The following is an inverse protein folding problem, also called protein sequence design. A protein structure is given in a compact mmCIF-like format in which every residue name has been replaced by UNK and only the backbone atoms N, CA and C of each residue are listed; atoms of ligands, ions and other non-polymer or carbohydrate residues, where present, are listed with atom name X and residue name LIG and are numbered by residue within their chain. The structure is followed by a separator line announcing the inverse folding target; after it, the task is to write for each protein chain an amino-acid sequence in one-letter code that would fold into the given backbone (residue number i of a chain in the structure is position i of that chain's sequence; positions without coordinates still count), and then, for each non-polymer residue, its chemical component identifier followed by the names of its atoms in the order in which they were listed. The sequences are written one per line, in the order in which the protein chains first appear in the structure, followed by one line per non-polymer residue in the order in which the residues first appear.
data_IF_433078615752
#
_entry.id   IF_433078615752
#
_cell.length_a   1.000
_cell.length_b   1.000
_cell.length_c   1.000
_cell.angle_alpha   90.00
_cell.angle_beta   90.00
_cell.angle_gamma   90.00
#
_symmetry.space_group_name_H-M   'P 1'
#
loop_
_entity.id
_entity.type
_entity.pdbx_description
1 polymer ?
#
# COMPACT_ATOMS: atom_id res chain seq x y z
N UNK A 1 35.69 -10.20 -1.27
CA UNK A 1 35.33 -9.78 -2.50
C UNK A 1 33.91 -10.34 -2.83
N UNK A 2 33.20 -9.54 -3.27
CA UNK A 2 32.03 -9.77 -3.54
C UNK A 2 31.90 -9.92 -4.56
N UNK A 3 31.64 -11.13 -5.06
CA UNK A 3 31.59 -11.82 -6.67
C UNK A 3 30.51 -10.93 -7.07
N UNK A 4 30.97 -10.31 -7.99
CA UNK A 4 30.05 -9.15 -8.36
C UNK A 4 28.90 -10.05 -9.78
N UNK A 5 29.57 -11.30 -10.12
CA UNK A 5 28.57 -12.22 -11.39
C UNK A 5 27.68 -13.23 -10.00
N UNK A 6 28.22 -13.25 -8.91
CA UNK A 6 27.00 -14.42 -8.40
C UNK A 6 26.03 -13.45 -7.82
N UNK A 7 26.36 -12.25 -7.08
CA UNK A 7 25.19 -10.94 -6.97
C UNK A 7 24.16 -10.91 -8.17
N UNK A 8 24.90 -11.00 -9.09
CA UNK A 8 24.02 -10.52 -10.36
C UNK A 8 23.08 -11.61 -10.46
N UNK A 9 23.69 -13.16 -10.43
CA UNK A 9 22.73 -14.14 -10.91
C UNK A 9 21.88 -14.70 -10.15
N UNK A 10 22.05 -14.06 -8.43
CA UNK A 10 21.46 -13.94 -7.24
C UNK A 10 20.11 -13.36 -7.51
N UNK A 11 20.42 -12.00 -7.60
CA UNK A 11 19.35 -10.77 -7.89
C UNK A 11 18.63 -10.84 -9.02
N UNK A 12 19.52 -11.59 -10.10
CA UNK A 12 18.26 -11.78 -11.55
C UNK A 12 17.28 -13.32 -11.34
N UNK A 13 17.73 -13.84 -10.57
CA UNK A 13 16.84 -15.33 -9.85
C UNK A 13 16.09 -14.80 -8.94
N UNK A 14 16.31 -13.92 -8.02
CA UNK A 14 15.15 -13.20 -7.26
C UNK A 14 14.11 -12.34 -7.96
N UNK A 15 14.71 -10.85 -8.73
CA UNK A 15 13.80 -10.14 -9.43
C UNK A 15 12.78 -11.23 -10.51
N UNK A 16 12.92 -12.44 -11.11
CA UNK A 16 13.10 -13.31 -11.74
C UNK A 16 11.26 -13.93 -11.16
N UNK A 17 11.88 -14.51 -10.18
CA UNK A 17 10.46 -15.37 -9.48
C UNK A 17 10.21 -14.41 -8.83
N UNK A 18 10.34 -13.12 -8.72
CA UNK A 18 9.25 -11.98 -8.02
C UNK A 18 8.41 -11.87 -8.81
N UNK A 19 8.65 -11.43 -10.24
CA UNK A 19 7.81 -11.25 -11.28
C UNK A 19 7.12 -12.59 -11.50
N UNK A 20 7.59 -13.86 -11.73
CA UNK A 20 6.63 -14.76 -12.22
C UNK A 20 5.38 -15.05 -11.18
N UNK A 21 6.21 -15.33 -9.90
CA UNK A 21 5.29 -15.39 -8.70
C UNK A 21 3.83 -13.86 -8.56
N UNK A 22 4.22 -12.81 -8.63
CA UNK A 22 3.28 -11.85 -9.05
C UNK A 22 1.96 -12.00 -10.43
N UNK A 23 3.05 -12.07 -11.76
CA UNK A 23 2.18 -11.78 -12.71
C UNK A 23 1.17 -12.92 -12.82
N UNK A 24 1.83 -14.44 -12.73
CA UNK A 24 0.76 -15.12 -13.32
C UNK A 24 0.01 -15.18 -12.06
N UNK A 25 -0.75 -15.23 -11.36
CA UNK A 25 -1.57 -15.20 -9.67
C UNK A 25 -2.41 -13.80 -10.70
N UNK A 26 -2.58 -13.05 -10.46
CA UNK A 26 -2.66 -11.79 -11.48
C UNK A 26 -3.65 -11.66 -12.96
N UNK A 27 -2.60 -12.14 -14.02
CA UNK A 27 -3.42 -12.62 -14.74
C UNK A 27 -3.98 -13.72 -14.58
N UNK A 28 -4.36 -15.12 -13.92
CA UNK A 28 -4.89 -16.19 -13.98
C UNK A 28 -6.41 -15.55 -13.38
N UNK A 29 -6.50 -14.65 -12.21
CA UNK A 29 -7.71 -14.03 -11.64
C UNK A 29 -8.82 -13.16 -12.55
N UNK A 30 -8.42 -12.83 -13.76
CA UNK A 30 -9.35 -12.62 -14.58
C UNK A 30 -9.85 -13.45 -15.50
N UNK A 31 -9.91 -14.51 -15.35
CA UNK A 31 -10.13 -15.38 -16.36
C UNK A 31 -11.47 -16.02 -15.77
N UNK A 32 -11.62 -16.18 -14.18
CA UNK A 32 -12.68 -16.83 -13.75
C UNK A 32 -13.67 -16.28 -13.14
N UNK A 33 -14.97 -17.69 -12.91
CA UNK A 33 -16.35 -16.61 -12.50
C UNK A 33 -16.48 -16.46 -11.25
N UNK A 34 -17.77 -15.63 -11.53
CA UNK A 34 -17.97 -14.72 -10.61
C UNK A 34 -18.18 -15.03 -8.89
N UNK A 35 -18.85 -16.30 -8.77
CA UNK A 35 -19.00 -17.33 -7.52
C UNK A 35 -17.36 -17.67 -6.95
N UNK A 36 -16.72 -17.53 -7.38
CA UNK A 36 -15.12 -18.47 -6.71
C UNK A 36 -14.32 -17.02 -6.80
N UNK A 37 -14.44 -15.64 -7.50
CA UNK A 37 -14.14 -14.54 -7.52
C UNK A 37 -13.70 -14.15 -6.38
N UNK A 38 -14.34 -13.89 -5.10
CA UNK A 38 -14.26 -13.65 -3.84
C UNK A 38 -13.30 -14.60 -3.20
N UNK A 39 -13.32 -15.74 -2.68
CA UNK A 39 -12.41 -16.64 -2.85
C UNK A 39 -10.94 -16.46 -3.28
N UNK A 40 -11.17 -16.14 -4.44
CA UNK A 40 -10.16 -16.15 -5.20
C UNK A 40 -8.93 -14.74 -4.83
N UNK A 41 -9.88 -13.83 -4.93
CA UNK A 41 -9.53 -12.57 -4.28
C UNK A 41 -8.44 -12.97 -2.99
N UNK A 42 -9.08 -13.65 -2.08
CA UNK A 42 -8.50 -13.54 -0.36
C UNK A 42 -7.53 -14.23 -0.90
N UNK A 43 -7.26 -15.31 -1.38
CA UNK A 43 -6.08 -16.55 -1.95
C UNK A 43 -5.07 -15.57 -2.38
N UNK A 44 -4.98 -14.41 -3.49
CA UNK A 44 -3.80 -13.41 -4.20
C UNK A 44 -3.99 -12.55 -3.10
N UNK A 45 -4.30 -11.73 -2.31
CA UNK A 45 -4.45 -11.22 -1.04
C UNK A 45 -3.47 -11.78 -0.47
N UNK A 46 -3.30 -12.76 0.52
CA UNK A 46 -2.98 -13.34 1.49
C UNK A 46 -1.22 -13.51 0.37
N UNK A 47 -1.32 -14.06 -0.56
CA UNK A 47 0.04 -14.35 -1.70
C UNK A 47 0.63 -12.97 -2.05
N UNK A 48 0.02 -12.35 -2.32
CA UNK A 48 0.77 -10.53 -2.68
C UNK A 48 1.04 -9.89 -1.23
N UNK A 49 0.39 -10.00 0.24
CA UNK A 49 1.15 -9.98 1.88
C UNK A 49 2.36 -10.04 1.88
N UNK A 50 2.23 -12.18 1.71
CA UNK A 50 3.49 -12.92 2.04
C UNK A 50 4.53 -12.58 1.10
N UNK A 51 4.71 -12.31 -0.43
CA UNK A 51 5.49 -12.24 -1.35
C UNK A 51 6.11 -10.82 -0.65
N UNK A 52 5.26 -9.58 -0.86
CA UNK A 52 5.98 -8.41 0.08
C UNK A 52 6.55 -8.41 1.18
N UNK A 53 6.08 -9.47 2.25
CA UNK A 53 7.30 -9.70 3.39
C UNK A 53 8.22 -10.16 3.58
N UNK A 54 8.10 -11.13 2.24
CA UNK A 54 9.49 -12.04 2.11
C UNK A 54 10.36 -10.62 0.89
N UNK A 55 9.77 -10.02 0.71
CA UNK A 55 10.86 -9.41 -0.88
C UNK A 55 11.81 -8.24 0.54
N UNK A 56 10.46 -7.45 1.81
CA UNK A 56 11.11 -6.94 2.73
C UNK A 56 12.40 -7.24 3.21
N UNK A 57 11.90 -8.86 3.67
CA UNK A 57 12.97 -9.26 4.37
C UNK A 57 14.13 -9.70 3.54
N UNK A 58 13.69 -10.13 2.33
CA UNK A 58 15.24 -9.93 1.44
C UNK A 58 16.09 -8.64 1.36
N UNK A 59 15.66 -7.00 1.47
CA UNK A 59 15.94 -6.43 1.44
C UNK A 59 16.62 -5.84 2.63
N UNK A 60 16.00 -6.35 3.85
CA UNK A 60 16.32 -5.85 4.75
C UNK A 60 17.50 -6.24 5.83
N UNK A 61 17.07 -7.95 5.55
CA UNK A 61 18.33 -8.93 5.90
C UNK A 61 18.94 -9.80 5.80
N UNK A 62 18.35 -10.23 4.48
CA UNK A 62 19.75 -11.14 3.45
C UNK A 62 20.50 -10.00 2.53
N UNK A 63 20.17 -9.15 1.89
CA UNK A 63 20.79 -7.96 1.44
C UNK A 63 20.88 -6.80 2.00
N UNK A 64 20.95 -6.41 3.06
CA UNK A 64 21.20 -5.01 3.72
C UNK A 64 21.82 -4.68 2.74
N UNK A 65 23.41 -5.03 2.79
CA UNK A 65 24.48 -4.49 2.86
C UNK A 65 24.86 -3.50 0.82
N UNK A 66 23.54 -4.58 0.33
CA UNK A 66 23.79 -3.96 -1.12
C UNK A 66 22.22 -3.02 -1.48
N UNK A 67 21.62 -2.62 -0.88
CA UNK A 67 20.22 -1.82 -0.48
C UNK A 67 20.75 -1.06 0.30
N UNK A 68 21.39 -0.99 1.43
CA UNK A 68 21.84 0.23 2.01
C UNK A 68 22.75 1.32 1.16
N UNK A 69 23.66 0.43 1.13
CA UNK A 69 24.96 1.40 0.16
C UNK A 69 24.30 1.54 -1.32
N UNK A 70 23.45 1.24 -1.77
CA UNK A 70 22.73 1.80 -2.92
C UNK A 70 21.68 3.10 -2.38
N UNK A 71 21.50 3.15 -1.15
CA UNK A 71 20.40 4.49 -0.97
C UNK A 71 21.31 5.06 -0.22
N UNK A 72 22.53 4.47 0.18
CA UNK A 72 24.24 5.64 0.92
C UNK A 72 24.64 6.36 -0.45
N UNK A 73 24.93 5.27 -1.11
CA UNK A 73 25.00 5.78 -2.82
C UNK A 73 24.38 7.32 -3.47
N UNK A 74 22.72 6.65 -3.61
CA UNK A 74 22.08 7.63 -4.20
C UNK A 74 22.00 8.57 -3.45
N UNK A 75 21.95 8.72 -1.85
CA UNK A 75 21.93 9.71 -0.51
C UNK A 75 23.59 10.21 -0.73
N UNK A 76 24.70 9.80 -1.15
CA UNK A 76 25.97 10.26 -1.19
C UNK A 76 26.11 11.04 -2.24
N UNK A 77 25.69 10.63 -3.41
CA UNK A 77 25.93 11.36 -4.90
C UNK A 77 24.96 13.11 -4.78
N UNK A 78 24.26 12.78 -3.96
CA UNK A 78 23.39 13.93 -3.37
C UNK A 78 24.16 14.82 -2.35
N UNK A 79 24.83 16.47 -2.80
CA UNK A 79 25.58 17.19 -2.17
C UNK A 79 24.63 17.08 -1.22
N UNK A 80 25.46 16.83 0.27
CA UNK A 80 24.45 16.39 1.58
C UNK A 80 25.35 17.43 2.73
N UNK A 81 24.69 18.30 3.21
CA UNK A 81 25.12 18.92 4.13
C UNK A 81 24.35 17.99 5.09
N UNK A 82 25.31 17.61 6.49
CA UNK A 82 25.09 16.60 6.76
C UNK A 82 23.40 16.68 7.40
N UNK A 83 22.60 15.51 6.74
CA UNK A 83 21.40 15.75 7.48
C UNK A 83 21.55 15.10 8.65
N UNK A 84 21.87 15.94 9.50
CA UNK A 84 21.93 15.46 11.23
C UNK A 84 20.85 15.54 11.78
N UNK A 85 20.22 13.72 12.17
CA UNK A 85 19.12 13.93 12.96
C UNK A 85 18.25 14.97 13.71
N UNK A 86 17.48 15.82 13.44
CA UNK A 86 16.94 16.93 14.06
C UNK A 86 16.43 16.66 15.36
N UNK A 87 15.34 15.60 15.54
CA UNK A 87 15.00 15.18 16.28
C UNK A 87 15.47 13.70 17.02
N UNK A 88 15.22 13.28 18.21
CA UNK A 88 15.28 12.33 19.14
C UNK A 88 14.08 11.28 18.33
N UNK A 89 14.70 10.18 18.67
CA UNK A 89 13.52 8.90 18.55
C UNK A 89 12.42 9.03 19.10
N UNK A 90 12.77 9.32 20.38
CA UNK A 90 11.50 9.20 21.54
C UNK A 90 10.63 10.62 20.80
N UNK A 91 11.14 11.74 20.51
CA UNK A 91 10.23 12.82 20.09
C UNK A 91 9.58 12.52 18.87
N UNK A 92 10.36 11.75 17.60
CA UNK A 92 9.99 11.41 16.49
C UNK A 92 8.22 10.58 16.75
N UNK A 93 8.60 9.55 17.62
CA UNK A 93 7.60 8.69 18.00
C UNK A 93 6.54 9.02 18.68
N UNK A 94 6.14 10.22 19.24
CA UNK A 94 5.16 10.26 20.06
C UNK A 94 4.29 11.60 18.94
N UNK A 95 5.35 12.04 18.22
CA UNK A 95 4.69 13.40 17.06
C UNK A 95 3.84 12.42 15.94
N UNK A 96 4.72 11.25 15.87
CA UNK A 96 3.80 10.34 14.17
C UNK A 96 2.76 9.73 14.78
N UNK A 97 2.89 9.30 16.54
CA UNK A 97 1.56 8.45 17.26
C UNK A 97 0.57 10.01 17.88
N UNK A 98 0.61 11.07 17.74
CA UNK A 98 -0.15 12.34 18.04
C UNK A 98 -0.64 12.61 16.23
N UNK A 99 -0.33 12.60 15.43
CA UNK A 99 -0.50 12.97 13.83
C UNK A 99 -1.81 11.99 13.66
N UNK A 100 -1.22 10.52 14.13
CA UNK A 100 -1.85 9.48 13.77
C UNK A 100 -3.11 9.10 14.39
N UNK A 101 -3.34 9.17 15.43
CA UNK A 101 -4.53 10.33 16.20
C UNK A 101 -5.71 11.19 15.65
N UNK A 102 -4.73 12.40 15.18
CA UNK A 102 -5.11 13.46 14.30
C UNK A 102 -5.90 12.92 13.10
N UNK A 103 -4.88 12.40 12.59
CA UNK A 103 -5.77 11.65 10.83
C UNK A 103 -6.49 10.79 11.21
N UNK A 104 -6.93 10.10 11.95
CA UNK A 104 -7.91 9.14 12.34
C UNK A 104 -9.55 9.69 12.52
N UNK A 105 -9.30 11.14 13.50
CA UNK A 105 -10.01 11.75 13.65
C UNK A 105 -10.53 12.72 12.56
N UNK A 106 -10.21 13.34 11.84
CA UNK A 106 -10.15 13.97 10.68
C UNK A 106 -11.36 13.19 9.46
N UNK A 107 -10.26 12.12 9.14
CA UNK A 107 -10.83 10.90 8.94
C UNK A 107 -12.13 10.36 8.46
N UNK A 108 -12.48 10.16 9.80
CA UNK A 108 -14.11 9.82 10.49
C UNK A 108 -14.99 10.87 10.11
N UNK A 109 -14.67 11.95 10.14
CA UNK A 109 -15.63 13.63 9.79
C UNK A 109 -15.98 13.50 8.42
N UNK A 110 -14.38 13.16 7.80
CA UNK A 110 -14.33 13.56 6.46
C UNK A 110 -15.50 12.46 5.66
N UNK A 111 -15.00 11.41 5.64
CA UNK A 111 -15.83 10.24 4.93
C UNK A 111 -17.32 10.38 5.06
N UNK A 112 -18.32 11.30 6.47
CA UNK A 112 -19.87 11.70 6.25
C UNK A 112 -19.89 12.77 5.61
N UNK A 113 -18.59 13.41 4.93
CA UNK A 113 -19.47 15.08 4.18
C UNK A 113 -19.17 13.93 3.01
N UNK A 114 -18.73 13.18 2.20
CA UNK A 114 -18.69 12.63 1.26
C UNK A 114 -19.98 12.46 0.46
N UNK A 115 -20.99 12.41 0.75
CA UNK A 115 -22.39 12.51 0.77
C UNK A 115 -22.77 13.81 0.47
N UNK A 116 -22.95 14.69 1.18
CA UNK A 116 -22.76 16.08 1.06
C UNK A 116 -22.29 16.89 -0.10
N UNK A 117 -20.83 16.53 -0.12
CA UNK A 117 -19.99 16.71 -1.38
C UNK A 117 -20.30 16.34 -2.13
N UNK A 118 -21.18 15.29 -2.50
CA UNK A 118 -21.48 14.61 -4.24
C UNK A 118 -22.81 15.58 -4.20
N UNK A 119 -23.65 15.34 -3.63
CA UNK A 119 -24.75 16.08 -3.41
C UNK A 119 -24.80 17.27 -4.33
N UNK A 120 -23.89 18.65 -3.67
CA UNK A 120 -23.67 19.83 -3.97
C UNK A 120 -23.08 20.43 -5.11
N UNK A 121 -22.11 19.08 -5.45
CA UNK A 121 -21.05 19.29 -6.27
C UNK A 121 -21.18 18.50 -8.08
N UNK A 122 -21.88 17.63 -7.57
CA UNK A 122 -22.48 16.96 -8.56
C UNK A 122 -21.27 15.49 -8.76
N UNK A 123 -20.62 15.06 -7.86
CA UNK A 123 -19.51 14.63 -8.09
C UNK A 123 -19.39 12.78 -7.63
N UNK A 124 -19.39 11.51 -8.30
CA UNK A 124 -19.55 10.55 -7.68
C UNK A 124 -18.76 10.43 -6.13
N UNK A 125 -19.17 9.65 -5.70
CA UNK A 125 -18.62 9.25 -4.05
C UNK A 125 -16.91 8.27 -4.67
N UNK A 126 -17.32 7.47 -5.97
CA UNK A 126 -15.86 7.02 -6.46
C UNK A 126 -15.18 8.12 -6.79
N UNK A 127 -14.81 8.98 -7.56
CA UNK A 127 -14.24 10.13 -7.65
C UNK A 127 -13.47 10.91 -6.53
N UNK A 128 -14.58 10.99 -5.50
CA UNK A 128 -13.84 11.58 -4.30
C UNK A 128 -12.95 11.02 -3.64
N UNK A 129 -12.99 9.49 -3.67
CA UNK A 129 -12.57 8.72 -3.13
C UNK A 129 -11.01 8.07 -3.97
N UNK A 130 -10.92 8.36 -5.45
CA UNK A 130 -10.27 7.57 -5.66
C UNK A 130 -9.14 8.56 -6.29
N UNK A 131 -9.76 9.98 -6.39
CA UNK A 131 -8.67 10.67 -6.68
C UNK A 131 -8.33 11.83 -5.61
N UNK A 132 -9.56 12.52 -4.74
CA UNK A 132 -9.03 13.78 -3.94
C UNK A 132 -8.55 12.78 -2.86
N UNK A 133 -8.94 11.30 -2.19
CA UNK A 133 -8.09 11.22 -0.89
C UNK A 133 -7.27 10.43 -1.29
N UNK A 134 -7.30 9.82 -2.18
CA UNK A 134 -5.68 9.14 -3.14
C UNK A 134 -4.57 10.57 -2.81
N UNK A 135 -4.73 11.42 -3.21
CA UNK A 135 -3.86 12.94 -3.59
C UNK A 135 -3.25 13.41 -2.07
N UNK A 136 -4.45 13.74 -1.23
CA UNK A 136 -4.47 13.61 0.60
C UNK A 136 -3.33 12.77 1.24
N UNK A 137 -4.11 11.43 0.66
CA UNK A 137 -2.91 10.48 1.15
C UNK A 137 -1.55 10.42 0.83
N UNK A 138 -1.46 10.31 -0.25
CA UNK A 138 -0.04 10.13 -0.96
C UNK A 138 1.01 11.65 -1.11
N UNK A 139 0.27 12.86 -0.48
CA UNK A 139 0.92 14.38 -0.51
C UNK A 139 1.98 14.87 -0.51
N UNK A 140 2.40 14.01 1.39
CA UNK A 140 3.27 14.25 1.95
C UNK A 140 4.79 13.37 1.58
N UNK A 141 4.23 12.23 0.74
CA UNK A 141 5.66 11.25 0.26
C UNK A 141 6.01 11.97 -1.46
N UNK A 142 4.78 12.63 -2.27
CA UNK A 142 4.96 13.23 -3.30
C UNK A 142 5.70 14.49 -3.50
N UNK A 143 5.36 15.62 -2.51
CA UNK A 143 6.07 16.55 -2.22
C UNK A 143 7.50 16.37 -1.74
N UNK A 144 7.89 15.24 -0.72
CA UNK A 144 9.21 14.63 -0.49
C UNK A 144 10.25 13.98 -1.76
N UNK A 145 9.19 13.90 -2.94
CA UNK A 145 9.85 13.37 -3.78
C UNK A 145 10.28 14.16 -4.93
N UNK A 146 9.15 15.44 -5.11
CA UNK A 146 9.30 16.93 -5.59
C UNK A 146 10.43 17.52 -5.21
N UNK A 147 10.59 17.42 -4.18
CA UNK A 147 11.79 18.15 -3.40
C UNK A 147 13.04 17.57 -3.60
N UNK A 148 13.29 16.44 -3.54
CA UNK A 148 14.69 15.70 -4.28
C UNK A 148 14.83 15.60 -5.40
N UNK A 149 13.65 15.97 -6.07
CA UNK A 149 14.07 15.72 -7.79
C UNK A 149 14.42 17.49 -8.07
N UNK A 150 14.41 18.35 -7.10
CA UNK A 150 14.91 19.98 -7.42
C UNK A 150 15.85 19.98 -6.78
N UNK A 151 16.48 19.29 -5.88
CA UNK A 151 17.73 18.60 -5.42
C UNK A 151 18.93 18.42 -6.62
N UNK A 152 18.07 17.98 -7.73
CA UNK A 152 18.38 17.14 -8.80
C UNK A 152 18.66 15.63 -8.30
N UNK A 153 17.99 14.94 -7.45
CA UNK A 153 18.19 13.64 -6.75
C UNK A 153 17.40 13.01 -7.29
N UNK A 154 17.18 13.02 -8.81
CA UNK A 154 16.16 12.29 -9.34
C UNK A 154 16.02 10.84 -9.06
N UNK A 155 17.43 10.29 -8.84
CA UNK A 155 17.16 8.71 -8.33
C UNK A 155 16.22 8.45 -7.21
N UNK A 156 16.49 9.22 -6.44
CA UNK A 156 15.43 9.33 -4.64
C UNK A 156 14.35 9.67 -4.96
N UNK A 157 13.96 10.80 -5.76
CA UNK A 157 12.71 10.97 -6.15
C UNK A 157 12.08 9.79 -6.35
N UNK A 158 12.65 9.09 -7.60
CA UNK A 158 11.95 8.11 -8.36
C UNK A 158 12.07 6.75 -7.21
N UNK A 159 13.00 6.31 -6.44
CA UNK A 159 12.75 5.07 -5.69
C UNK A 159 11.57 5.66 -4.49
N UNK A 160 11.41 7.11 -4.29
CA UNK A 160 10.24 7.08 -3.53
C UNK A 160 8.80 7.08 -4.00
N UNK A 161 9.00 6.96 -5.27
CA UNK A 161 7.23 6.95 -6.28
C UNK A 161 7.27 5.11 -6.34
N UNK A 162 8.30 4.70 -6.77
CA UNK A 162 8.28 3.53 -6.69
C UNK A 162 7.86 2.73 -5.40
N UNK A 163 8.65 3.18 -4.82
CA UNK A 163 8.30 2.25 -3.29
C UNK A 163 7.05 2.44 -2.82
N UNK A 164 6.28 3.93 -2.70
CA UNK A 164 4.99 4.47 -2.67
C UNK A 164 3.93 3.19 -3.10
N UNK A 165 3.90 3.57 -4.71
CA UNK A 165 3.43 2.32 -5.38
C UNK A 165 3.28 1.04 -5.14
N UNK A 166 4.45 0.56 -4.63
CA UNK A 166 4.53 -0.91 -4.40
C UNK A 166 3.86 -1.51 -3.32
N UNK A 167 4.05 -0.10 -2.37
CA UNK A 167 3.56 -0.52 -1.35
C UNK A 167 1.76 0.24 -1.17
N UNK A 168 1.54 0.50 -1.50
CA UNK A 168 0.04 0.86 -2.15
C UNK A 168 -0.77 -0.34 -2.36
N UNK A 169 -0.16 -0.98 -4.00
CA UNK A 169 -0.38 -2.09 -4.82
C UNK A 169 -0.44 -3.54 -3.49
N UNK A 170 0.71 -3.64 -3.37
CA UNK A 170 0.95 -5.22 -2.74
C UNK A 170 0.52 -4.96 -1.00
N UNK A 171 0.21 -3.88 -0.31
CA UNK A 171 0.06 -4.13 0.90
C UNK A 171 -1.50 -3.46 1.39
N UNK A 172 -1.64 -2.47 0.71
CA UNK A 172 -2.57 -1.31 1.21
C UNK A 172 -4.14 -2.30 0.49
N UNK A 173 -3.99 -2.49 -0.99
CA UNK A 173 -5.39 -3.21 -1.36
C UNK A 173 -5.21 -4.45 -0.88
N UNK A 174 -4.40 -5.33 -0.37
CA UNK A 174 -4.50 -6.64 -0.13
C UNK A 174 -5.00 -6.58 1.11
N UNK A 175 -4.26 -6.18 2.16
CA UNK A 175 -5.30 -5.42 3.41
C UNK A 175 -6.49 -4.83 3.54
N UNK A 176 -7.25 -4.10 2.56
CA UNK A 176 -8.45 -3.87 2.07
C UNK A 176 -9.10 -4.66 1.46
N UNK A 177 -8.83 -5.80 1.09
CA UNK A 177 -9.60 -6.77 0.46
C UNK A 177 -9.85 -7.64 1.65
N UNK A 178 -8.77 -7.85 2.86
CA UNK A 178 -9.18 -9.10 4.00
C UNK A 178 -10.35 -8.03 4.97
N UNK A 179 -9.93 -6.78 5.14
CA UNK A 179 -10.44 -5.74 6.20
C UNK A 179 -12.36 -5.76 5.76
N UNK A 180 -11.96 -5.68 4.87
CA UNK A 180 -13.57 -5.97 4.14
C UNK A 180 -14.43 -6.84 4.56
N UNK A 181 -13.81 -8.12 4.56
CA UNK A 181 -14.27 -9.65 4.37
C UNK A 181 -14.50 -9.63 5.59
N UNK A 182 -13.58 -9.40 6.94
CA UNK A 182 -13.84 -9.32 8.29
C UNK A 182 -15.16 -8.47 8.63
N UNK A 183 -15.11 -7.03 7.83
CA UNK A 183 -16.59 -6.15 8.71
C UNK A 183 -17.93 -7.02 7.85
N UNK A 184 -17.93 -7.54 6.63
CA UNK A 184 -18.90 -8.23 5.65
C UNK A 184 -19.17 -9.73 6.47
N UNK A 185 -18.56 -9.81 7.77
CA UNK A 185 -18.59 -11.22 8.42
C UNK A 185 -19.29 -10.55 9.78
N UNK A 186 -18.38 -9.89 10.33
CA UNK A 186 -19.52 -8.84 11.44
C UNK A 186 -20.70 -8.55 10.97
N UNK A 187 -21.27 -7.47 10.06
CA UNK A 187 -22.24 -7.78 9.73
C UNK A 187 -23.01 -8.69 9.50
N UNK A 188 -22.29 -9.27 8.62
CA UNK A 188 -23.95 -11.10 8.86
C UNK A 188 -23.96 -11.56 9.76
N UNK A 189 -22.66 -11.68 11.28
CA UNK A 189 -23.58 -12.36 11.95
C UNK A 189 -24.03 -11.74 13.07
N UNK A 190 -24.38 -10.30 13.06
CA UNK A 190 -24.78 -9.43 14.09
C UNK A 190 -26.61 -9.22 13.01
N UNK A 191 -26.88 -10.19 11.84
CA UNK A 191 -28.49 -10.24 11.76
C UNK A 191 -28.53 -11.46 11.16
N UNK A 192 -28.90 -12.20 12.18
CA UNK A 192 -29.80 -13.37 11.92
C UNK A 192 -30.84 -13.55 12.93
N UNK A 193 -32.40 -13.35 12.68
CA UNK A 193 -32.56 -13.77 11.86
C UNK A 193 -33.20 -13.01 10.34
N UNK A 194 -33.46 -13.98 9.52
CA UNK A 194 -34.02 -13.58 8.19
C UNK A 194 -36.09 -13.11 8.49
N UNK A 195 -35.89 -12.29 8.67
CA UNK A 195 -37.34 -11.63 8.73
C UNK A 195 -37.44 -10.17 7.95
N UNK A 196 -38.33 -10.80 6.57
CA UNK A 196 -39.26 -10.26 5.88
C UNK A 196 -39.07 -8.58 5.53
N UNK A 197 -38.57 -8.16 4.26
CA UNK A 197 -38.79 -7.16 3.33
C UNK A 197 -37.45 -6.17 3.45
N UNK A 198 -37.30 -5.79 1.96
CA UNK A 198 -36.30 -4.69 2.08
C UNK A 198 -35.21 -4.54 1.84
N UNK A 199 -34.74 -5.41 0.50
CA UNK A 199 -33.40 -4.78 -0.30
C UNK A 199 -32.71 -4.13 0.30
N UNK A 200 -31.58 -4.87 0.94
CA UNK A 200 -29.85 -4.41 0.42
C UNK A 200 -28.81 -5.91 1.27
N UNK A 201 -28.45 -5.67 -0.45
CA UNK A 201 -27.38 -7.04 -0.30
C UNK A 201 -27.36 -8.31 -0.12
N UNK A 202 -27.43 -9.02 -1.62
CA UNK A 202 -27.97 -10.09 -1.76
C UNK A 202 -26.77 -11.47 -1.19
N UNK A 203 -25.74 -10.62 -1.13
CA UNK A 203 -24.17 -11.20 -0.70
C UNK A 203 -24.24 -12.27 1.27
N UNK A 204 -25.44 -12.07 1.69
CA UNK A 204 -25.26 -12.25 2.72
C UNK A 204 -26.16 -13.53 3.24
N UNK A 205 -26.90 -13.84 2.11
CA UNK A 205 -27.45 -15.00 2.28
C UNK A 205 -27.43 -16.34 0.83
N UNK A 206 -26.09 -16.51 0.67
CA UNK A 206 -25.57 -17.43 -0.46
C UNK A 206 -24.93 -18.53 0.61
N UNK A 207 -25.99 -19.77 0.72
CA UNK A 207 -25.56 -20.68 1.10
C UNK A 207 -24.91 -21.47 0.16
#
# INVERSE_FOLDING_TARGET
MFNVHDARHNSGLLMFAIIVAFVIPEVFSMEMAENKQFVLSIGISIVMILLYVAALYFKLVSHRGVYVAKQESVQGEAETEEETPEWSGKFATVILLLSTIAVAYISERLVHTFDTVGEQFGWSELFIGVIIVAIVGNAAEHASAVIMAYKNKMDVAVEIAFGSTLQVAMMVAPILVISSRFFLISRCRSFSPCQSSLRWHPLCCSR
#
